data_IF_312768421572
#
_entry.id   IF_312768421572
#
_cell.length_a   1.000
_cell.length_b   1.000
_cell.length_c   1.000
_cell.angle_alpha   90.00
_cell.angle_beta   90.00
_cell.angle_gamma   90.00
#
_symmetry.space_group_name_H-M   'P 1'
#
loop_
_entity.id
_entity.type
_entity.pdbx_description
1 polymer ?
#
# COMPACT_ATOMS: atom_id res chain seq x y z
N UNK A 1 6.91 -16.24 -7.60
CA UNK A 1 6.58 -16.28 -9.93
C UNK A 1 6.40 -15.03 -9.67
N UNK A 2 6.26 -14.27 -11.05
CA UNK A 2 6.16 -12.93 -11.53
C UNK A 2 4.78 -12.75 -11.32
N UNK A 3 4.50 -11.43 -11.30
CA UNK A 3 2.93 -11.53 -11.15
C UNK A 3 2.26 -11.50 -12.38
N UNK A 4 2.59 -11.32 -13.43
CA UNK A 4 1.87 -11.71 -14.89
C UNK A 4 1.78 -12.92 -15.20
N UNK A 5 3.10 -13.84 -14.90
CA UNK A 5 2.75 -15.09 -14.77
C UNK A 5 2.11 -15.84 -14.27
N UNK A 6 1.97 -15.31 -12.52
CA UNK A 6 0.73 -15.61 -11.87
C UNK A 6 -0.42 -15.59 -12.82
N UNK A 7 -0.84 -14.25 -13.08
CA UNK A 7 -2.21 -14.34 -13.80
C UNK A 7 -2.32 -14.89 -14.67
N UNK A 8 -1.57 -15.20 -15.71
CA UNK A 8 -1.42 -15.81 -17.00
C UNK A 8 -1.96 -17.60 -16.52
N UNK A 9 -1.63 -17.96 -15.99
CA UNK A 9 -1.57 -19.25 -15.37
C UNK A 9 -2.94 -19.27 -14.92
N UNK A 10 -3.45 -18.83 -13.73
CA UNK A 10 -4.77 -18.77 -13.35
C UNK A 10 -5.96 -18.62 -14.44
N UNK A 11 -5.85 -17.73 -15.39
CA UNK A 11 -6.32 -17.53 -16.62
C UNK A 11 -6.06 -18.88 -17.55
N UNK A 12 -5.43 -19.81 -17.43
CA UNK A 12 -5.17 -21.04 -17.97
C UNK A 12 -6.02 -22.19 -17.86
N UNK A 13 -6.13 -21.64 -16.12
CA UNK A 13 -6.88 -23.03 -15.50
C UNK A 13 -8.11 -22.30 -15.39
N UNK A 14 -8.97 -21.06 -15.75
CA UNK A 14 -9.98 -20.48 -16.02
C UNK A 14 -10.50 -19.80 -15.12
N UNK A 15 -9.62 -19.04 -14.74
CA UNK A 15 -9.99 -17.81 -13.37
C UNK A 15 -10.14 -17.05 -14.06
N UNK A 16 -11.57 -16.05 -13.96
CA UNK A 16 -11.98 -15.06 -14.69
C UNK A 16 -11.77 -13.85 -13.70
N UNK A 17 -11.67 -13.73 -12.30
CA UNK A 17 -11.57 -12.80 -11.68
C UNK A 17 -10.12 -12.62 -10.44
N UNK A 18 -9.33 -11.74 -11.14
CA UNK A 18 -8.01 -11.57 -10.70
C UNK A 18 -7.79 -10.20 -10.04
N UNK A 19 -7.35 -10.30 -8.90
CA UNK A 19 -6.92 -9.01 -8.00
C UNK A 19 -5.56 -9.11 -7.98
N UNK A 20 -4.75 -7.79 -7.46
CA UNK A 20 -3.56 -7.83 -6.84
C UNK A 20 -3.42 -6.43 -6.42
N UNK A 21 -2.60 -6.89 -5.24
CA UNK A 21 -1.89 -5.16 -4.49
C UNK A 21 -0.67 -5.56 -3.92
N UNK A 22 -0.25 -4.05 -3.41
CA UNK A 22 0.99 -4.37 -2.96
C UNK A 22 1.12 -4.65 -1.54
N UNK A 23 1.96 -5.64 -1.43
CA UNK A 23 2.13 -6.55 -0.33
C UNK A 23 2.90 -5.67 0.63
N UNK A 24 3.51 -4.36 0.41
CA UNK A 24 3.96 -3.62 1.61
C UNK A 24 3.46 -2.66 2.19
N UNK A 25 1.98 -2.42 1.60
CA UNK A 25 0.88 -1.68 1.84
C UNK A 25 1.25 -0.30 1.76
N UNK A 26 2.04 0.08 0.43
CA UNK A 26 2.65 1.02 0.18
C UNK A 26 1.60 1.81 -0.83
N UNK A 27 0.19 1.37 -0.88
CA UNK A 27 -0.56 1.99 -1.89
C UNK A 27 -0.28 1.95 -3.24
N UNK A 28 1.33 1.79 -3.68
CA UNK A 28 1.64 1.51 -5.62
C UNK A 28 0.49 0.88 -6.16
N UNK A 29 0.36 1.55 -7.18
CA UNK A 29 -0.73 0.76 -8.57
C UNK A 29 0.73 -0.47 -9.46
N UNK A 30 0.48 -1.13 -9.47
CA UNK A 30 0.77 -2.47 -10.54
C UNK A 30 0.57 -1.91 -11.84
N UNK A 31 1.07 -1.12 -12.50
CA UNK A 31 1.15 -0.65 -13.84
C UNK A 31 1.57 -1.60 -15.09
N UNK A 32 2.49 -2.23 -14.34
CA UNK A 32 3.30 -3.16 -15.28
C UNK A 32 3.99 -4.18 -14.33
N UNK A 33 2.66 -5.24 -14.72
CA UNK A 33 2.96 -6.69 -13.79
C UNK A 33 4.08 -7.26 -14.04
N UNK A 34 4.53 -7.63 -14.91
CA UNK A 34 6.36 -7.82 -15.38
C UNK A 34 7.29 -7.45 -14.12
N UNK A 35 6.80 -6.18 -13.27
CA UNK A 35 7.95 -5.29 -12.43
C UNK A 35 7.71 -5.87 -11.00
N UNK A 36 6.67 -6.40 -10.74
CA UNK A 36 6.39 -7.49 -9.53
C UNK A 36 6.11 -8.99 -9.39
N UNK A 37 6.74 -9.61 -8.37
CA UNK A 37 6.72 -10.85 -7.89
C UNK A 37 5.65 -11.06 -6.72
N UNK A 38 4.76 -12.25 -6.75
CA UNK A 38 4.01 -12.94 -5.95
C UNK A 38 4.61 -13.10 -4.26
N UNK A 39 4.05 -12.44 -3.63
CA UNK A 39 4.56 -13.29 -1.85
C UNK A 39 3.02 -13.90 -1.16
N UNK A 40 1.93 -13.48 -1.64
CA UNK A 40 1.07 -13.92 -0.89
C UNK A 40 -0.20 -14.13 -1.71
N UNK A 41 -1.33 -15.31 -1.41
CA UNK A 41 -1.93 -15.40 -2.49
C UNK A 41 -3.44 -15.83 -1.15
N UNK A 42 -4.92 -15.34 -1.43
CA UNK A 42 -6.28 -15.65 -0.79
C UNK A 42 -6.57 -17.24 -0.39
N UNK A 43 -5.97 -17.92 -1.32
CA UNK A 43 -6.38 -19.19 -1.87
C UNK A 43 -4.91 -20.16 -1.86
N UNK A 44 -4.99 -21.27 -1.25
CA UNK A 44 -3.31 -21.50 -0.81
C UNK A 44 -3.36 -22.54 -2.03
N UNK A 45 -2.22 -22.46 -2.51
CA UNK A 45 -1.39 -22.95 -3.59
C UNK A 45 -1.64 -24.72 -3.25
N UNK A 46 -2.26 -25.48 -4.57
CA UNK A 46 -2.90 -26.83 -3.92
C UNK A 46 -4.32 -27.24 -3.67
N UNK A 47 -4.87 -25.93 -3.03
CA UNK A 47 -6.09 -25.96 -3.12
C UNK A 47 -7.14 -26.01 -4.41
N UNK A 48 -7.99 -26.82 -4.61
CA UNK A 48 -8.95 -26.89 -5.38
C UNK A 48 -10.06 -25.94 -4.78
N UNK A 49 -10.70 -24.58 -5.77
CA UNK A 49 -11.86 -23.95 -5.91
C UNK A 49 -12.19 -23.57 -6.64
N UNK A 50 -13.50 -23.17 -7.33
CA UNK A 50 -14.41 -22.93 -8.44
C UNK A 50 -13.69 -21.20 -8.61
N UNK A 51 -13.65 -21.71 -10.38
CA UNK A 51 -13.00 -20.46 -11.06
C UNK A 51 -13.71 -19.68 -11.17
N UNK A 52 -14.88 -19.36 -10.67
CA UNK A 52 -15.24 -17.68 -10.05
C UNK A 52 -14.96 -17.31 -8.78
N UNK A 53 -13.81 -17.79 -8.32
CA UNK A 53 -13.17 -17.36 -6.79
C UNK A 53 -12.53 -16.31 -7.50
N UNK A 54 -12.45 -14.95 -6.45
CA UNK A 54 -11.46 -13.96 -6.99
C UNK A 54 -10.18 -14.46 -6.27
N UNK A 55 -8.89 -14.85 -6.78
CA UNK A 55 -7.93 -14.78 -6.41
C UNK A 55 -7.25 -13.28 -6.46
N UNK A 56 -6.77 -12.85 -5.26
CA UNK A 56 -5.93 -11.86 -4.63
C UNK A 56 -4.93 -12.09 -4.55
N UNK A 57 -3.74 -11.88 -4.81
CA UNK A 57 -2.34 -11.80 -5.26
C UNK A 57 -1.40 -10.49 -4.76
N UNK A 58 -1.16 -10.60 -3.46
CA UNK A 58 -0.51 -9.81 -2.63
C UNK A 58 1.21 -9.44 -3.30
N UNK A 59 1.71 -8.54 -3.83
CA UNK A 59 2.92 -8.67 -4.54
C UNK A 59 4.05 -7.71 -4.22
N UNK A 60 5.21 -7.44 -4.54
CA UNK A 60 6.28 -6.74 -4.52
C UNK A 60 6.85 -6.67 -5.56
N UNK A 61 7.78 -5.15 -5.40
CA UNK A 61 8.79 -4.84 -6.88
C UNK A 61 9.61 -6.15 -6.30
N UNK A 62 10.48 -6.34 -7.78
CA UNK A 62 11.29 -7.57 -8.20
C UNK A 62 12.53 -7.60 -7.05
N UNK A 63 12.71 -5.88 -6.82
CA UNK A 63 14.08 -5.93 -6.10
C UNK A 63 13.95 -6.05 -4.52
N UNK A 64 12.26 -6.08 -3.96
CA UNK A 64 12.08 -5.98 -2.64
C UNK A 64 11.76 -7.34 -1.85
N UNK A 65 11.69 -7.31 -0.54
CA UNK A 65 11.87 -8.79 -0.26
C UNK A 65 10.49 -8.55 0.46
N UNK A 66 9.63 -9.60 0.40
CA UNK A 66 8.26 -10.51 0.55
C UNK A 66 8.42 -10.19 2.12
N UNK A 67 6.89 -9.37 2.67
CA UNK A 67 6.64 -9.19 4.11
C UNK A 67 6.49 -10.96 4.87
N UNK A 68 6.66 -10.78 5.93
CA UNK A 68 6.43 -12.40 6.73
C UNK A 68 4.66 -12.05 6.43
N UNK A 69 4.13 -11.21 6.63
CA UNK A 69 2.47 -10.98 6.34
C UNK A 69 2.31 -9.85 5.31
N UNK A 70 0.75 -9.75 4.60
CA UNK A 70 0.34 -8.57 3.50
C UNK A 70 0.18 -7.68 5.03
N UNK A 71 0.95 -6.44 4.42
CA UNK A 71 0.43 -5.61 5.26
C UNK A 71 -1.00 -4.48 4.82
N UNK A 72 -1.54 -4.52 5.61
CA UNK A 72 -3.19 -4.01 5.43
C UNK A 72 -3.02 -2.37 5.16
N UNK A 73 -3.22 -1.86 4.16
CA UNK A 73 -3.35 -0.35 4.35
C UNK A 73 -4.56 0.77 5.52
N UNK A 74 -3.78 1.67 5.53
CA UNK A 74 -4.54 1.98 6.76
C UNK A 74 -5.93 2.56 6.15
N UNK A 75 -7.12 2.78 6.99
CA UNK A 75 -8.62 3.36 6.60
C UNK A 75 -8.62 4.24 8.37
N UNK A 76 -9.31 5.24 7.58
CA UNK A 76 -10.08 5.81 8.95
C UNK A 76 -11.65 5.11 9.34
N UNK A 77 -11.37 3.97 10.01
CA UNK A 77 -12.33 3.70 10.19
C UNK A 77 -13.31 4.24 11.44
N UNK A 78 -14.66 4.26 11.20
CA UNK A 78 -15.39 5.02 12.10
C UNK A 78 -15.37 6.71 12.43
N UNK A 79 -14.50 7.33 11.50
CA UNK A 79 -14.20 8.69 11.07
C UNK A 79 -12.77 9.23 12.01
N UNK A 80 -12.21 8.22 12.31
CA UNK A 80 -10.82 8.27 13.18
C UNK A 80 -9.31 8.54 12.47
N UNK A 81 -8.59 9.31 12.62
CA UNK A 81 -7.47 9.16 11.69
C UNK A 81 -6.77 8.31 12.56
N UNK A 82 -6.21 7.42 11.41
CA UNK A 82 -5.36 5.86 11.70
C UNK A 82 -3.89 6.19 12.14
N UNK A 83 -3.27 5.53 13.01
CA UNK A 83 -1.75 5.67 12.50
C UNK A 83 -0.83 5.64 11.70
N UNK A 84 -0.54 6.62 11.08
CA UNK A 84 0.78 6.90 10.10
C UNK A 84 2.10 6.32 10.25
N UNK A 85 2.54 6.78 11.29
CA UNK A 85 3.99 6.05 11.41
C UNK A 85 4.72 5.14 10.83
N UNK A 86 5.54 5.34 9.93
CA UNK A 86 6.24 4.20 9.15
C UNK A 86 5.01 3.36 7.94
N UNK A 87 3.85 4.61 7.68
CA UNK A 87 3.27 4.00 6.51
C UNK A 87 3.66 4.51 5.37
N UNK A 88 3.16 4.48 4.17
CA UNK A 88 3.80 5.13 3.22
C UNK A 88 2.72 6.81 2.68
N UNK A 89 3.14 8.24 2.64
CA UNK A 89 2.42 8.53 2.73
C UNK A 89 1.53 9.20 1.03
N UNK A 90 1.81 7.92 0.11
CA UNK A 90 0.55 7.45 -0.41
C UNK A 90 -0.80 6.55 0.03
N UNK A 91 -0.32 6.17 0.84
CA UNK A 91 -1.31 5.08 2.15
C UNK A 91 -2.05 6.17 2.59
N UNK A 92 -1.37 6.79 3.48
CA UNK A 92 -2.05 7.87 4.19
C UNK A 92 -3.05 8.77 3.52
N UNK A 93 -2.84 9.51 2.66
CA UNK A 93 -3.59 10.29 1.71
C UNK A 93 -4.66 9.72 1.51
N UNK A 94 -4.45 8.33 0.74
CA UNK A 94 -5.88 7.06 0.65
C UNK A 94 -6.62 7.30 1.63
N UNK A 95 -6.45 7.01 2.44
CA UNK A 95 -6.94 6.73 3.79
C UNK A 95 -7.75 7.76 4.44
N UNK A 96 -7.41 8.93 3.98
CA UNK A 96 -8.08 10.74 4.71
C UNK A 96 -9.02 10.88 3.55
N UNK A 97 -9.19 10.03 2.36
CA UNK A 97 -9.65 10.51 1.42
C UNK A 97 -9.80 11.74 0.41
N UNK A 98 -9.82 12.10 -0.67
CA UNK A 98 -9.76 13.26 -1.13
C UNK A 98 -10.62 14.70 -1.02
N UNK A 99 -10.97 14.61 0.35
CA UNK A 99 -11.62 15.84 0.28
C UNK A 99 -11.35 16.49 1.62
N UNK A 100 -9.91 15.65 2.56
CA UNK A 100 -9.51 16.28 3.49
C UNK A 100 -8.07 17.20 2.89
N UNK A 101 -8.02 18.14 3.51
CA UNK A 101 -6.54 19.01 3.38
C UNK A 101 -5.61 18.32 3.63
N UNK A 102 -4.44 18.04 3.09
CA UNK A 102 -3.07 17.28 3.71
C UNK A 102 -2.11 18.28 2.60
N UNK A 103 -0.98 18.29 4.07
CA UNK A 103 0.11 18.57 3.66
C UNK A 103 0.89 17.76 3.92
N UNK A 104 1.85 17.25 3.47
CA UNK A 104 3.92 16.73 3.68
C UNK A 104 4.79 17.87 3.70
N UNK A 105 5.91 17.27 4.53
CA UNK A 105 7.36 17.90 4.62
C UNK A 105 8.35 17.07 4.97
N UNK A 106 9.33 16.89 3.82
CA UNK A 106 10.70 16.51 4.40
C UNK A 106 11.43 17.08 5.90
N UNK A 107 11.05 15.23 6.39
CA UNK A 107 11.74 15.73 7.64
C UNK A 107 13.60 15.42 7.44
N UNK A 108 13.76 14.96 6.90
CA UNK A 108 15.65 14.58 6.55
C UNK A 108 16.28 16.30 6.42
N UNK A 109 15.47 17.35 6.54
CA UNK A 109 16.85 18.50 6.57
C UNK A 109 16.73 19.07 5.02
N UNK A 110 16.46 18.48 3.99
CA UNK A 110 17.08 18.11 3.08
C UNK A 110 16.07 19.32 1.89
N UNK A 111 14.61 19.28 2.39
CA UNK A 111 13.51 20.06 1.72
C UNK A 111 13.46 19.79 0.56
N UNK A 112 13.18 18.16 0.42
CA UNK A 112 13.13 17.85 -1.05
C UNK A 112 11.35 17.91 -1.41
N UNK A 113 11.69 17.98 -2.72
CA UNK A 113 10.02 17.77 -3.24
C UNK A 113 9.41 16.41 -2.81
N UNK A 114 7.84 16.13 -2.46
CA UNK A 114 7.68 15.00 -2.44
C UNK A 114 6.40 14.79 -3.37
N UNK A 115 6.97 14.09 -4.40
CA UNK A 115 6.33 13.89 -5.75
C UNK A 115 5.56 12.60 -5.74
N UNK A 116 6.85 11.73 -5.85
CA UNK A 116 6.11 9.92 -5.46
C UNK A 116 5.83 10.05 -3.92
N UNK A 117 4.58 10.11 -3.65
CA UNK A 117 4.08 9.71 -2.28
C UNK A 117 4.83 8.00 -1.55
N UNK A 118 4.30 6.76 -2.79
CA UNK A 118 4.69 6.42 -2.30
C UNK A 118 6.23 5.76 -1.73
N UNK A 119 7.16 6.42 -2.00
CA UNK A 119 8.50 6.40 -1.41
C UNK A 119 8.80 6.59 -0.37
N UNK A 120 8.02 7.36 0.15
CA UNK A 120 8.04 7.96 1.61
C UNK A 120 7.79 7.53 2.61
N UNK A 121 8.10 7.23 3.66
CA UNK A 121 7.67 6.90 4.88
C UNK A 121 7.09 8.03 6.05
N UNK A 122 5.71 8.13 6.56
CA UNK A 122 5.54 9.12 7.65
C UNK A 122 6.17 8.72 8.98
N UNK A 123 6.74 10.01 9.34
CA UNK A 123 7.59 10.05 10.72
C UNK A 123 6.53 10.71 11.64
N UNK A 124 5.80 11.64 11.61
CA UNK A 124 4.82 12.30 12.27
C UNK A 124 3.57 12.80 11.77
N UNK A 125 2.83 12.59 12.62
CA UNK A 125 1.41 13.36 12.14
C UNK A 125 0.58 14.03 12.82
N UNK A 126 -0.08 14.84 12.69
CA UNK A 126 -0.90 16.05 13.17
C UNK A 126 -2.32 16.36 12.14
N UNK A 127 -3.16 15.77 13.04
CA UNK A 127 -3.86 15.23 14.57
C UNK A 127 -3.35 14.45 14.56
N UNK A 128 -3.12 13.94 15.75
CA UNK A 128 -2.41 12.75 16.26
C UNK A 128 -3.63 11.23 16.06
N UNK A 129 -2.50 10.07 16.01
CA UNK A 129 -4.04 8.98 15.86
C UNK A 129 -5.12 8.75 17.06
N UNK A 130 -5.71 8.70 16.78
CA UNK A 130 -7.38 8.44 17.09
C UNK A 130 -8.12 9.28 17.42
N UNK A 131 -7.64 10.95 16.67
CA UNK A 131 -8.26 12.13 16.45
C UNK A 131 -9.14 11.71 15.44
N UNK A 132 -10.77 12.74 16.14
CA UNK A 132 -11.94 12.65 14.91
C UNK A 132 -11.27 13.38 13.97
N UNK A 133 -11.49 12.90 12.71
CA UNK A 133 -11.45 13.66 11.37
C UNK A 133 -13.19 14.48 11.15
N UNK A 134 -12.74 15.45 11.38
CA UNK A 134 -13.53 16.63 11.01
C UNK A 134 -13.70 17.43 9.81
N UNK A 135 -12.83 17.63 9.01
CA UNK A 135 -12.51 17.91 7.86
C UNK A 135 -10.98 19.04 7.95
N UNK A 136 -10.29 18.64 9.57
CA UNK A 136 -9.62 19.46 9.28
C UNK A 136 -7.97 19.03 8.71
N UNK A 137 -7.35 20.34 8.41
CA UNK A 137 -5.96 20.08 7.81
C UNK A 137 -5.16 18.83 8.35
N UNK A 138 -4.92 17.42 7.86
CA UNK A 138 -3.48 17.01 8.01
C UNK A 138 -2.21 16.86 7.97
N UNK A 139 -1.35 16.98 8.81
CA UNK A 139 0.09 17.57 7.89
C UNK A 139 0.70 16.36 9.04
N UNK A 140 1.34 16.08 7.86
CA UNK A 140 2.46 14.97 8.17
C UNK A 140 4.44 15.22 7.87
N UNK A 141 4.96 14.76 8.31
CA UNK A 141 6.14 14.61 8.42
C UNK A 141 6.67 13.42 7.58
N UNK A 142 7.73 13.27 6.42
CA UNK A 142 7.91 12.31 6.02
C UNK A 142 9.49 12.37 5.76
N UNK A 143 10.52 11.00 5.47
CA UNK A 143 11.46 10.74 5.01
C UNK A 143 11.64 9.44 3.98
N UNK A 144 12.73 9.46 2.98
CA UNK A 144 12.49 8.22 2.46
C UNK A 144 12.73 6.69 3.28
N UNK A 145 12.15 5.63 2.57
CA UNK A 145 12.32 4.32 3.28
C UNK A 145 13.39 3.90 3.84
N UNK A 146 14.13 4.13 3.28
CA UNK A 146 15.85 4.02 3.31
C UNK A 146 16.43 4.86 4.34
N UNK A 147 15.59 5.99 5.13
CA UNK A 147 16.80 6.88 5.77
C UNK A 147 15.72 7.14 7.63
N UNK A 148 16.18 7.72 8.56
CA UNK A 148 15.85 7.49 9.72
C UNK A 148 14.40 8.60 10.16
N UNK A 149 13.67 8.34 10.63
CA UNK A 149 12.51 8.98 11.46
C UNK A 149 13.48 8.72 12.92
#
# INVERSE_FOLDING_TARGET
>A
MGLQSAQDEAQKQGFRSLKSHDSLGRGRHQILDRDWKVCTQNVRAGTTTTTDTTLDLGSVKLAETCPSKDVTAPSTAGGKIPDFAGKSVKAARAALGSGTSFTVKDASGAKRWILIESNWKVCTQSPAAGAALRGQPVELTAVKFDEPC
#
